data_IF_179961969740
#
_entry.id   IF_179961969740
#
_cell.length_a   1.000
_cell.length_b   1.000
_cell.length_c   1.000
_cell.angle_alpha   90.00
_cell.angle_beta   90.00
_cell.angle_gamma   90.00
#
_symmetry.space_group_name_H-M   'P 1'
#
loop_
_entity.id
_entity.type
_entity.pdbx_description
1 polymer ?
#
# COMPACT_ATOMS: atom_id res chain seq x y z
N UNK A 1 -8.83 -3.97 -25.57
CA UNK A 1 -7.95 -4.35 -24.36
C UNK A 1 -7.84 -3.53 -23.09
N UNK A 2 -7.65 -4.46 -22.01
CA UNK A 2 -8.04 -4.08 -21.04
C UNK A 2 -6.33 -3.93 -20.28
N UNK A 3 -6.11 -2.63 -19.49
CA UNK A 3 -4.53 -2.43 -18.87
C UNK A 3 -5.00 -2.51 -17.26
N UNK A 4 -4.51 -3.37 -16.50
CA UNK A 4 -4.15 -3.77 -15.32
C UNK A 4 -3.17 -3.16 -14.70
N UNK A 5 -3.54 -1.80 -14.08
CA UNK A 5 -2.23 -1.54 -12.89
C UNK A 5 -2.30 -1.58 -11.91
N UNK A 6 -1.05 -2.87 -11.95
CA UNK A 6 -1.23 -4.02 -10.17
C UNK A 6 0.11 -3.66 -9.03
N UNK A 7 -0.03 -4.41 -8.59
CA UNK A 7 0.88 -4.26 -7.56
C UNK A 7 0.11 -4.87 -5.90
N UNK A 8 -1.23 -5.29 -5.84
CA UNK A 8 -1.94 -5.55 -4.71
C UNK A 8 -2.24 -6.56 -5.23
N UNK A 9 -2.72 -7.09 -4.15
CA UNK A 9 -2.95 -9.06 -4.51
C UNK A 9 -4.60 -8.98 -5.49
N UNK A 10 -5.40 -7.73 -4.97
CA UNK A 10 -7.08 -7.79 -5.71
C UNK A 10 -6.41 -7.62 -7.69
N UNK A 11 -5.56 -6.99 -7.67
CA UNK A 11 -4.73 -6.07 -9.20
C UNK A 11 -4.43 -7.97 -9.89
N UNK A 12 -3.54 -8.55 -8.91
CA UNK A 12 -3.25 -10.37 -9.08
C UNK A 12 -4.64 -10.82 -9.84
N UNK A 13 -5.64 -11.12 -8.52
CA UNK A 13 -7.09 -11.63 -9.17
C UNK A 13 -7.66 -11.25 -10.07
N UNK A 14 -8.14 -10.08 -10.15
CA UNK A 14 -8.29 -9.31 -11.81
C UNK A 14 -7.73 -9.80 -12.74
N UNK A 15 -6.61 -9.75 -12.87
CA UNK A 15 -5.80 -9.93 -13.95
C UNK A 15 -5.68 -11.78 -14.61
N UNK A 16 -5.83 -12.50 -13.48
CA UNK A 16 -6.12 -14.20 -13.33
C UNK A 16 -7.53 -14.21 -14.17
N UNK A 17 -8.35 -13.78 -13.20
CA UNK A 17 -9.72 -13.64 -13.78
C UNK A 17 -9.96 -13.02 -15.21
N UNK A 18 -8.99 -12.48 -15.59
CA UNK A 18 -9.44 -11.60 -16.91
C UNK A 18 -9.07 -12.36 -18.03
N UNK A 19 -7.85 -13.21 -17.61
CA UNK A 19 -7.24 -14.00 -18.38
C UNK A 19 -8.08 -15.03 -18.86
N UNK A 20 -8.45 -15.65 -17.49
CA UNK A 20 -9.52 -17.08 -17.49
C UNK A 20 -10.74 -16.96 -18.75
N UNK A 21 -11.08 -15.72 -18.32
CA UNK A 21 -11.97 -15.54 -19.23
C UNK A 21 -11.88 -14.72 -21.08
N UNK A 22 -10.71 -15.17 -21.33
CA UNK A 22 -10.44 -14.71 -22.40
C UNK A 22 -10.30 -13.27 -22.65
N UNK A 23 -10.53 -12.21 -21.93
CA UNK A 23 -10.67 -10.74 -21.99
C UNK A 23 -9.36 -9.81 -22.73
N UNK A 24 -8.57 -10.72 -23.12
CA UNK A 24 -7.43 -9.51 -23.62
C UNK A 24 -7.37 -9.07 -22.39
N UNK A 25 -5.86 -9.05 -22.24
CA UNK A 25 -5.54 -8.46 -20.79
C UNK A 25 -4.24 -8.22 -20.77
N UNK A 26 -3.53 -7.15 -20.35
CA UNK A 26 -2.26 -6.66 -19.93
C UNK A 26 -1.81 -5.92 -18.36
N UNK A 27 -0.89 -6.34 -17.83
CA UNK A 27 -0.82 -5.63 -16.92
C UNK A 27 0.93 -5.03 -16.34
N UNK A 28 1.02 -3.61 -15.13
CA UNK A 28 1.89 -3.32 -15.23
C UNK A 28 2.53 -3.28 -13.45
N UNK A 29 3.60 -3.29 -13.48
CA UNK A 29 3.84 -3.68 -12.08
C UNK A 29 5.25 -2.62 -11.62
N UNK A 30 5.39 -2.17 -10.40
CA UNK A 30 6.45 -1.39 -10.19
C UNK A 30 8.03 -1.77 -10.47
N UNK A 31 8.11 -2.68 -9.64
CA UNK A 31 8.80 -3.61 -9.27
C UNK A 31 8.97 -4.58 -9.92
N UNK A 32 10.86 -5.55 -10.06
CA UNK A 32 10.90 -6.66 -10.27
C UNK A 32 10.00 -7.95 -9.64
N UNK A 33 10.21 -7.86 -7.97
CA UNK A 33 9.68 -8.41 -7.27
C UNK A 33 7.95 -8.61 -7.75
N UNK A 34 7.04 -8.01 -8.18
CA UNK A 34 6.09 -8.01 -8.54
C UNK A 34 5.70 -8.49 -9.92
N UNK A 35 6.70 -8.45 -10.65
CA UNK A 35 7.06 -9.20 -11.89
C UNK A 35 7.46 -10.67 -11.95
N UNK A 36 8.03 -10.77 -10.75
CA UNK A 36 8.28 -12.70 -10.32
C UNK A 36 7.09 -13.37 -10.10
N UNK A 37 6.01 -12.49 -8.81
CA UNK A 37 4.91 -13.07 -8.96
C UNK A 37 4.20 -13.57 -9.81
N UNK A 38 4.26 -12.38 -11.20
CA UNK A 38 3.36 -13.17 -12.27
C UNK A 38 3.82 -14.15 -13.06
N UNK A 39 5.02 -14.55 -13.16
CA UNK A 39 6.21 -15.19 -13.98
C UNK A 39 6.02 -16.93 -13.17
N UNK A 40 5.79 -17.05 -11.78
CA UNK A 40 5.01 -18.15 -10.99
C UNK A 40 3.79 -18.61 -11.15
N UNK A 41 3.17 -17.55 -10.94
CA UNK A 41 1.36 -17.89 -11.69
C UNK A 41 1.48 -18.31 -13.18
N UNK A 42 2.16 -17.97 -14.02
CA UNK A 42 2.02 -18.47 -15.61
C UNK A 42 1.96 -17.20 -16.37
N UNK A 43 1.55 -16.49 -15.71
CA UNK A 43 0.99 -14.91 -16.00
C UNK A 43 2.53 -13.67 -16.52
N UNK A 44 3.22 -14.14 -16.36
CA UNK A 44 4.60 -13.39 -16.76
C UNK A 44 4.26 -12.66 -18.16
N UNK A 45 4.01 -13.66 -19.41
CA UNK A 45 4.03 -13.03 -20.64
C UNK A 45 2.71 -11.65 -21.23
N UNK A 46 2.32 -11.20 -19.38
CA UNK A 46 0.95 -10.45 -19.70
C UNK A 46 1.46 -9.28 -18.83
N UNK A 47 2.64 -9.29 -18.20
CA UNK A 47 3.05 -8.25 -17.11
C UNK A 47 4.09 -7.59 -17.69
N UNK A 48 4.05 -6.18 -17.56
CA UNK A 48 5.31 -5.36 -18.28
C UNK A 48 5.98 -4.75 -16.82
N UNK A 49 7.48 -4.64 -16.27
CA UNK A 49 7.86 -4.04 -15.35
C UNK A 49 7.95 -2.81 -15.57
N UNK A 50 7.57 -1.88 -14.65
CA UNK A 50 8.37 -0.27 -15.07
C UNK A 50 6.97 0.74 -14.32
N UNK A 51 7.78 1.72 -13.46
CA UNK A 51 7.28 2.54 -13.33
C UNK A 51 6.99 3.57 -14.90
N UNK A 52 5.66 3.95 -14.99
CA UNK A 52 5.26 4.63 -16.08
C UNK A 52 4.76 6.28 -15.81
N UNK A 53 5.25 6.99 -16.34
CA UNK A 53 4.66 8.41 -16.34
C UNK A 53 3.52 8.88 -17.10
N UNK A 54 2.78 9.34 -17.03
CA UNK A 54 2.17 9.95 -17.70
C UNK A 54 2.26 9.72 -19.56
N UNK A 55 3.56 10.08 -20.18
CA UNK A 55 3.67 10.30 -21.58
C UNK A 55 3.83 8.55 -21.62
N UNK A 56 4.75 8.27 -21.07
CA UNK A 56 4.72 6.24 -21.30
C UNK A 56 3.85 5.25 -21.02
N UNK A 57 2.87 5.84 -20.40
CA UNK A 57 1.53 5.25 -20.30
C UNK A 57 0.42 5.57 -21.69
N UNK A 58 0.43 6.86 -21.70
CA UNK A 58 -0.17 7.08 -22.74
C UNK A 58 0.42 6.30 -24.54
N UNK A 59 1.45 6.34 -24.69
CA UNK A 59 2.19 5.19 -25.10
C UNK A 59 1.39 3.88 -25.33
N UNK A 60 1.79 3.55 -24.18
CA UNK A 60 1.50 1.95 -24.00
C UNK A 60 0.17 2.04 -24.36
N UNK A 61 -0.88 2.79 -23.82
CA UNK A 61 -2.46 2.83 -24.21
C UNK A 61 -2.55 2.96 -25.65
N UNK A 62 -1.89 3.47 -26.34
CA UNK A 62 -1.98 3.41 -27.47
C UNK A 62 -1.76 2.23 -28.78
N UNK A 63 -0.48 2.03 -28.02
CA UNK A 63 0.33 1.26 -28.86
C UNK A 63 -0.80 -0.28 -28.85
N UNK A 64 -1.43 -0.60 -27.36
CA UNK A 64 -1.90 -1.44 -27.21
C UNK A 64 -3.16 -1.69 -27.65
N UNK A 65 -3.39 -0.82 -28.31
CA UNK A 65 -5.27 -0.48 -28.55
C UNK A 65 -5.97 -0.85 -26.99
N UNK A 66 -5.57 -0.31 -25.76
CA UNK A 66 -6.19 -0.42 -24.19
C UNK A 66 -7.62 0.49 -24.38
N UNK A 67 -8.45 -0.21 -24.32
CA UNK A 67 -10.15 0.86 -23.96
C UNK A 67 -10.53 0.76 -22.36
N UNK A 68 -9.84 0.27 -21.44
CA UNK A 68 -10.38 0.49 -20.32
C UNK A 68 -8.54 0.15 -19.37
N UNK A 69 -8.80 1.13 -18.68
CA UNK A 69 -7.54 1.12 -17.37
C UNK A 69 -7.99 0.65 -15.84
N UNK A 70 -7.61 -0.50 -15.45
CA UNK A 70 -7.94 -0.76 -14.48
C UNK A 70 -7.23 -0.15 -13.22
N UNK A 71 -7.07 0.77 -12.31
CA UNK A 71 -6.40 1.25 -11.38
C UNK A 71 -6.52 0.14 -10.09
N UNK A 72 -5.56 -1.07 -9.71
CA UNK A 72 -5.36 -1.89 -8.95
C UNK A 72 -4.20 -1.54 -7.81
N UNK A 73 -3.85 -0.33 -7.98
CA UNK A 73 -2.72 -0.12 -7.40
C UNK A 73 -2.64 -0.05 -5.88
N UNK A 74 -1.74 0.16 -5.16
CA UNK A 74 -1.75 0.55 -3.83
C UNK A 74 -2.74 1.58 -3.44
N UNK A 75 -3.35 1.87 -2.61
CA UNK A 75 -4.02 3.30 -1.94
C UNK A 75 -2.96 4.62 -1.91
N UNK A 76 -1.81 4.43 -1.49
CA UNK A 76 -1.00 5.37 -1.39
C UNK A 76 0.05 5.93 -2.34
N UNK A 77 -0.31 5.11 -3.65
CA UNK A 77 0.14 4.99 -5.26
C UNK A 77 -0.18 6.36 -5.69
N UNK A 78 -0.35 7.80 -4.94
CA UNK A 78 -1.24 8.72 -5.30
C UNK A 78 -0.97 8.90 -6.76
N UNK A 79 0.72 9.28 -7.00
CA UNK A 79 1.10 9.43 -8.05
C UNK A 79 0.81 8.95 -9.62
N UNK A 80 0.53 7.70 -9.43
CA UNK A 80 0.72 6.44 -10.27
C UNK A 80 -1.06 6.73 -10.51
N UNK A 81 -1.56 6.89 -9.61
CA UNK A 81 -3.73 7.24 -9.89
C UNK A 81 -3.54 8.41 -10.44
N UNK A 82 -2.89 9.59 -10.12
CA UNK A 82 -2.94 10.66 -10.96
C UNK A 82 -2.06 10.62 -12.37
N UNK A 83 -1.36 9.59 -12.88
CA UNK A 83 -0.88 9.80 -13.85
C UNK A 83 -1.87 8.99 -14.59
N UNK A 84 -2.42 8.13 -13.86
CA UNK A 84 -3.38 6.90 -14.63
C UNK A 84 -4.62 7.97 -15.35
N UNK A 85 -5.24 8.82 -14.40
CA UNK A 85 -6.46 9.47 -14.77
C UNK A 85 -6.21 10.80 -15.58
N UNK A 86 -4.86 11.16 -15.82
CA UNK A 86 -4.43 11.85 -16.90
C UNK A 86 -4.57 11.68 -18.32
N UNK A 87 -3.70 10.25 -18.11
CA UNK A 87 -3.48 9.50 -19.66
C UNK A 87 -4.75 9.07 -20.07
N UNK A 88 -5.55 8.49 -19.22
CA UNK A 88 -6.77 8.29 -19.77
C UNK A 88 -8.09 9.52 -20.36
N UNK A 89 -7.81 10.64 -19.22
CA UNK A 89 -8.74 11.83 -20.40
C UNK A 89 -8.02 12.16 -21.27
N UNK A 90 -6.83 12.40 -21.52
CA UNK A 90 -5.93 12.51 -22.86
C UNK A 90 -6.13 11.72 -23.94
N UNK A 91 -6.20 10.39 -23.79
CA UNK A 91 -6.63 9.47 -24.63
C UNK A 91 -8.15 9.24 -25.15
N UNK A 92 -8.99 9.01 -23.87
CA UNK A 92 -10.71 9.10 -23.97
C UNK A 92 -10.68 8.08 -24.00
N UNK A 93 -10.00 6.81 -22.70
CA UNK A 93 -10.42 5.35 -22.45
C UNK A 93 -11.20 5.63 -21.48
N UNK A 94 -11.77 4.12 -20.68
CA UNK A 94 -12.24 4.19 -19.39
C UNK A 94 -11.53 3.71 -18.25
N UNK A 95 -11.15 4.72 -17.31
CA UNK A 95 -10.54 4.42 -15.85
C UNK A 95 -11.44 3.87 -15.08
N UNK A 96 -11.24 3.19 -14.31
CA UNK A 96 -12.04 2.81 -13.12
C UNK A 96 -10.56 2.37 -12.31
N UNK A 97 -11.31 2.73 -10.85
CA UNK A 97 -10.50 2.73 -9.40
C UNK A 97 -10.79 1.17 -9.09
N UNK A 98 -10.15 0.44 -8.95
CA UNK A 98 -10.59 -0.18 -7.61
C UNK A 98 -9.81 -0.03 -5.96
N UNK A 99 -10.26 0.40 -5.18
CA UNK A 99 -9.95 0.95 -3.72
C UNK A 99 -11.17 0.59 -2.69
N UNK A 100 -10.64 -0.50 -1.90
CA UNK A 100 -11.46 -1.09 -0.93
C UNK A 100 -11.39 0.13 0.15
N UNK A 101 -12.82 -0.10 0.81
CA UNK A 101 -12.80 0.79 2.10
C UNK A 101 -11.50 1.07 3.26
N UNK A 102 -11.82 2.56 3.60
CA UNK A 102 -10.45 2.50 4.63
C UNK A 102 -11.00 1.63 6.00
N UNK A 103 -9.84 1.31 6.76
CA UNK A 103 -10.11 0.79 7.82
C UNK A 103 -10.56 1.17 9.03
N UNK A 104 -10.29 2.82 9.05
CA UNK A 104 -10.70 3.64 9.95
C UNK A 104 -11.58 4.61 9.69
N UNK A 105 -12.48 5.29 10.01
CA UNK A 105 -13.11 6.30 9.62
C UNK A 105 -13.11 7.20 10.87
N UNK A 106 -13.48 8.42 10.89
CA UNK A 106 -13.38 9.12 11.89
C UNK A 106 -14.75 9.18 13.33
N UNK A 107 -15.62 8.37 12.39
CA UNK A 107 -16.72 7.83 12.79
C UNK A 107 -16.72 6.43 13.62
N UNK A 108 -15.74 5.86 12.96
CA UNK A 108 -15.87 4.30 13.25
C UNK A 108 -15.38 3.89 15.02
N UNK A 109 -15.96 4.05 15.68
CA UNK A 109 -16.20 2.98 17.24
C UNK A 109 -15.77 2.00 16.71
N UNK A 110 -14.19 1.30 16.15
CA UNK A 110 -13.53 0.62 15.90
C UNK A 110 -13.82 -0.75 16.29
N UNK A 111 -15.15 -1.58 15.59
CA UNK A 111 -15.60 -2.97 15.57
C UNK A 111 -15.06 -3.66 16.59
N UNK A 112 -15.51 -3.82 17.95
CA UNK A 112 -15.37 -4.22 18.88
C UNK A 112 -15.23 -4.18 20.53
N UNK A 113 -15.67 -3.52 20.96
CA UNK A 113 -15.74 -3.11 22.66
C UNK A 113 -14.66 -2.27 23.05
N UNK A 114 -14.44 -1.27 22.56
CA UNK A 114 -13.40 -0.55 22.78
C UNK A 114 -12.92 1.19 22.91
N UNK A 115 -13.91 1.08 24.06
CA UNK A 115 -13.89 2.91 24.69
C UNK A 115 -12.64 3.40 25.53
N UNK A 116 -12.01 2.00 25.96
CA UNK A 116 -10.99 2.09 26.34
C UNK A 116 -9.40 2.10 26.06
N UNK A 117 -9.53 1.59 24.64
CA UNK A 117 -8.11 1.38 23.58
C UNK A 117 -8.30 2.45 22.80
N UNK A 118 -9.26 3.55 22.42
CA UNK A 118 -9.18 4.87 21.44
C UNK A 118 -7.61 5.30 22.05
N UNK A 119 -7.28 5.55 23.14
CA UNK A 119 -6.15 6.02 24.06
C UNK A 119 -4.58 6.21 23.11
N UNK A 120 -4.16 4.88 22.25
CA UNK A 120 -3.25 4.54 21.56
C UNK A 120 -3.74 4.46 20.31
N UNK A 121 -4.37 4.61 19.36
CA UNK A 121 -4.54 5.09 18.26
C UNK A 121 -4.85 7.02 17.84
N UNK A 122 -3.55 6.68 17.22
CA UNK A 122 -3.24 8.81 16.70
C UNK A 122 -3.84 8.65 15.07
N UNK A 123 -4.67 9.37 14.47
CA UNK A 123 -4.65 9.72 13.13
C UNK A 123 -4.00 10.56 12.42
N UNK A 124 -3.32 10.80 11.33
CA UNK A 124 -2.74 12.15 11.33
C UNK A 124 -3.00 12.09 10.17
N UNK A 125 -3.05 13.12 9.31
CA UNK A 125 -3.28 13.68 7.82
C UNK A 125 -2.56 12.99 6.67
N UNK A 126 -1.44 13.20 7.09
CA UNK A 126 -0.15 12.77 6.52
C UNK A 126 1.33 12.54 7.28
N UNK A 127 2.26 12.21 6.28
CA UNK A 127 3.26 11.71 6.66
C UNK A 127 4.51 12.86 7.34
N UNK A 128 4.05 13.83 7.34
CA UNK A 128 4.93 15.24 7.74
C UNK A 128 4.24 15.71 8.95
N UNK A 129 2.56 15.31 9.12
CA UNK A 129 1.98 15.17 10.75
C UNK A 129 2.55 14.02 11.73
N UNK A 130 2.51 12.73 10.47
CA UNK A 130 3.29 11.54 11.68
C UNK A 130 4.64 12.04 12.20
N UNK A 131 5.21 12.82 11.59
CA UNK A 131 6.83 12.46 11.97
C UNK A 131 6.86 14.11 12.84
N UNK A 132 5.87 14.65 12.63
CA UNK A 132 5.95 16.05 14.25
C UNK A 132 5.19 15.43 15.26
N UNK A 133 3.98 14.52 14.77
CA UNK A 133 3.62 13.70 16.39
C UNK A 133 5.18 13.07 17.01
N UNK A 134 5.41 12.14 16.22
CA UNK A 134 6.63 11.31 16.32
C UNK A 134 7.45 11.88 17.38
N UNK A 135 7.75 13.19 16.55
CA UNK A 135 9.01 14.55 16.99
C UNK A 135 8.73 14.94 18.37
N UNK A 136 7.38 14.69 18.83
CA UNK A 136 6.61 15.42 20.18
C UNK A 136 6.89 14.39 20.95
N UNK A 137 6.35 13.39 21.17
CA UNK A 137 5.94 12.03 21.49
C UNK A 137 7.48 12.48 23.03
N UNK A 138 7.31 11.76 23.70
CA UNK A 138 8.73 11.38 25.09
C UNK A 138 9.28 9.86 24.56
N UNK A 139 8.34 8.98 23.99
CA UNK A 139 8.48 7.86 23.29
C UNK A 139 9.67 7.56 22.60
N UNK A 140 10.77 6.45 22.30
CA UNK A 140 11.67 6.65 21.96
C UNK A 140 11.70 5.61 20.51
N UNK A 141 11.68 4.60 20.62
CA UNK A 141 11.61 3.41 20.18
C UNK A 141 10.23 3.62 18.76
N UNK A 142 10.42 3.76 17.22
CA UNK A 142 9.80 4.10 16.42
C UNK A 142 9.58 2.95 15.54
N UNK A 143 8.95 1.99 15.30
CA UNK A 143 8.87 0.90 14.46
C UNK A 143 7.91 1.53 13.03
N UNK A 144 8.58 2.03 11.58
CA UNK A 144 7.84 2.36 10.54
C UNK A 144 7.20 1.12 9.63
N UNK A 145 6.10 1.19 9.44
CA UNK A 145 5.59 -0.84 9.01
C UNK A 145 5.11 0.26 7.31
N UNK A 146 5.28 1.56 6.92
CA UNK A 146 5.45 2.16 5.88
C UNK A 146 5.90 1.99 4.56
N UNK A 147 6.89 1.08 4.73
CA UNK A 147 7.68 1.07 3.92
C UNK A 147 9.08 1.80 3.43
N UNK A 148 9.99 1.66 2.58
CA UNK A 148 11.31 2.30 2.40
C UNK A 148 11.01 4.02 2.20
N UNK A 149 10.10 4.02 1.17
CA UNK A 149 9.73 5.58 0.90
C UNK A 149 9.25 6.59 2.03
N UNK A 150 8.97 6.31 3.39
CA UNK A 150 8.81 7.11 4.71
C UNK A 150 10.00 6.89 5.25
N UNK A 151 11.00 6.22 5.51
CA UNK A 151 12.19 6.43 5.93
C UNK A 151 13.10 7.51 5.96
N UNK A 152 12.97 8.29 4.70
CA UNK A 152 13.69 9.10 4.35
C UNK A 152 13.17 10.19 5.60
N UNK A 153 11.93 10.31 5.72
CA UNK A 153 11.14 11.89 6.51
C UNK A 153 11.62 11.41 7.40
N UNK A 154 11.11 10.23 8.36
CA UNK A 154 11.75 10.04 9.58
C UNK A 154 13.33 9.71 9.87
N UNK A 155 14.13 10.33 9.26
CA UNK A 155 15.81 10.29 9.31
C UNK A 155 16.09 11.24 9.84
N UNK A 156 15.57 12.35 10.16
CA UNK A 156 15.94 13.82 10.95
C UNK A 156 15.25 13.43 12.08
N UNK A 157 14.48 12.33 12.56
CA UNK A 157 14.17 11.99 14.16
C UNK A 157 15.36 11.04 14.57
N UNK A 158 16.43 10.83 13.95
CA UNK A 158 17.41 9.70 14.42
C UNK A 158 18.78 10.20 15.45
N UNK A 159 18.76 10.98 15.88
CA UNK A 159 19.44 11.72 17.02
C UNK A 159 18.66 11.92 18.21
N UNK A 160 17.27 11.90 18.21
CA UNK A 160 16.73 11.58 19.31
C UNK A 160 15.66 10.78 19.66
N UNK A 161 15.51 9.51 18.20
CA UNK A 161 14.34 8.24 18.53
C UNK A 161 15.51 7.51 17.74
N UNK A 162 15.18 5.83 18.09
CA UNK A 162 15.83 5.30 17.55
C UNK A 162 14.18 4.70 16.62
N UNK A 163 15.35 4.56 15.46
CA UNK A 163 14.06 4.10 13.91
C UNK A 163 13.87 2.78 13.98
N UNK A 164 13.69 2.09 13.69
CA UNK A 164 12.78 0.64 13.04
C UNK A 164 12.69 0.37 12.01
N UNK A 165 12.38 -0.21 11.43
CA UNK A 165 12.19 -0.41 9.61
C UNK A 165 11.45 -1.71 9.28
N UNK A 166 10.73 -1.74 8.84
CA UNK A 166 10.02 -2.75 8.03
C UNK A 166 9.90 -2.38 6.34
N UNK A 167 10.54 -3.45 5.95
CA UNK A 167 10.74 -3.16 4.17
C UNK A 167 10.51 -4.78 3.76
N UNK A 168 9.80 -4.71 2.79
CA UNK A 168 10.53 -6.12 1.90
C UNK A 168 11.59 -6.83 1.75
N UNK A 169 12.09 -7.84 1.83
CA UNK A 169 13.75 -8.21 1.89
C UNK A 169 14.25 -8.05 0.20
N UNK A 170 14.70 -6.95 0.05
CA UNK A 170 15.08 -6.19 -1.41
C UNK A 170 16.73 -5.77 -1.50
N UNK A 171 17.73 -6.64 -1.54
CA UNK A 171 18.57 -6.02 -1.33
C UNK A 171 19.02 -4.63 -1.29
N UNK A 172 17.93 -3.49 -2.35
CA UNK A 172 18.10 -2.18 -2.71
C UNK A 172 17.70 -1.17 -1.62
N UNK A 173 16.01 -2.25 -0.86
CA UNK A 173 15.74 -1.07 -0.06
C UNK A 173 16.83 -1.34 1.60
N UNK A 174 17.56 -2.31 1.38
CA UNK A 174 18.40 -2.14 2.49
C UNK A 174 19.70 -1.63 2.66
N UNK A 175 19.95 -1.16 1.15
CA UNK A 175 20.55 -0.05 0.91
C UNK A 175 20.57 0.91 1.01
N UNK A 176 19.10 1.45 1.10
CA UNK A 176 18.96 2.36 0.61
C UNK A 176 18.67 3.03 2.36
N UNK A 177 18.11 2.18 3.33
CA UNK A 177 17.66 2.20 5.08
C UNK A 177 19.26 2.99 5.19
N UNK A 178 20.44 1.76 5.04
CA UNK A 178 21.79 2.12 5.59
C UNK A 178 22.08 3.25 4.79
N UNK A 179 22.35 3.60 3.76
CA UNK A 179 22.66 5.06 3.19
C UNK A 179 22.23 6.02 3.62
N UNK A 180 20.61 6.37 4.12
CA UNK A 180 19.95 6.94 5.65
C UNK A 180 20.42 7.27 6.39
N UNK A 181 21.11 6.04 6.95
CA UNK A 181 21.73 6.48 8.25
C UNK A 181 20.82 5.52 9.68
N UNK A 182 19.88 4.37 8.61
CA UNK A 182 19.24 3.32 9.77
C UNK A 182 20.24 2.09 9.86
N UNK A 183 20.33 1.72 11.13
CA UNK A 183 21.15 0.82 11.49
C UNK A 183 20.64 0.06 11.31
N UNK A 184 21.68 -1.02 10.64
CA UNK A 184 21.25 -2.44 10.12
C UNK A 184 20.59 -3.30 10.95
N UNK A 185 21.17 -2.93 12.08
CA UNK A 185 20.46 -3.87 12.98
C UNK A 185 19.07 -3.59 13.56
N UNK A 186 18.36 -2.55 13.19
CA UNK A 186 16.67 -1.87 13.36
C UNK A 186 16.34 -2.23 12.08
N UNK A 187 16.78 -2.99 10.62
CA UNK A 187 16.20 -3.24 9.73
C UNK A 187 15.29 -4.40 10.08
N UNK A 188 14.01 -4.51 9.72
CA UNK A 188 13.02 -5.65 9.67
C UNK A 188 12.98 -6.32 7.89
N UNK A 189 13.87 -7.10 7.32
CA UNK A 189 13.55 -7.49 6.16
C UNK A 189 12.84 -8.32 6.19
N UNK A 190 11.28 -8.42 5.57
CA UNK A 190 10.46 -9.45 5.90
C UNK A 190 9.46 -9.38 4.76
N UNK A 191 8.51 -10.20 4.84
CA UNK A 191 7.49 -10.25 3.65
C UNK A 191 6.13 -10.60 4.36
N UNK A 192 5.16 -10.01 4.36
CA UNK A 192 3.65 -10.07 4.80
C UNK A 192 2.95 -10.88 4.16
N UNK A 193 1.66 -11.10 4.84
CA UNK A 193 1.18 -10.68 5.35
C UNK A 193 1.83 -10.73 7.08
N UNK A 194 1.31 -10.18 8.03
CA UNK A 194 1.55 -10.06 9.19
C UNK A 194 1.17 -10.43 10.03
N UNK A 195 0.63 -11.75 11.29
CA UNK A 195 -0.22 -12.13 12.06
C UNK A 195 -0.26 -10.98 13.49
N UNK A 196 -1.12 -11.03 14.19
CA UNK A 196 -1.14 -10.84 15.35
C UNK A 196 0.24 -10.94 16.14
N UNK A 197 0.20 -12.56 16.25
CA UNK A 197 1.47 -13.24 17.17
C UNK A 197 2.90 -12.35 16.58
N UNK A 198 3.26 -12.53 15.47
CA UNK A 198 4.34 -11.83 14.85
C UNK A 198 4.31 -10.48 14.88
N UNK A 199 3.86 -9.84 14.79
CA UNK A 199 3.65 -8.23 15.44
C UNK A 199 3.98 -8.12 16.93
N UNK A 200 2.99 -8.44 17.56
CA UNK A 200 3.38 -8.71 19.41
C UNK A 200 4.25 -9.21 19.34
N UNK A 201 4.89 -10.45 19.02
CA UNK A 201 6.34 -10.79 19.22
C UNK A 201 7.76 -9.91 18.57
N UNK A 202 7.16 -9.28 17.58
CA UNK A 202 8.20 -7.85 17.42
C UNK A 202 8.77 -7.33 17.59
N UNK A 203 7.12 -6.24 18.27
CA UNK A 203 7.14 -5.16 19.20
C UNK A 203 7.32 -5.12 20.44
N UNK A 204 7.91 -7.05 21.42
CA UNK A 204 8.40 -7.13 22.48
C UNK A 204 9.52 -7.34 22.40
N UNK A 205 10.38 -8.30 21.46
CA UNK A 205 11.78 -8.03 20.74
C UNK A 205 12.83 -6.76 20.70
N UNK A 206 11.48 -5.77 20.28
CA UNK A 206 12.36 -4.61 19.74
C UNK A 206 12.33 -3.73 20.85
N UNK A 207 11.08 -3.64 21.76
CA UNK A 207 10.61 -2.53 22.70
C UNK A 207 9.84 -1.76 22.31
N UNK A 208 9.14 -1.79 21.24
CA UNK A 208 8.66 -0.19 20.56
C UNK A 208 7.59 -0.13 21.51
N UNK A 209 7.83 1.37 20.82
CA UNK A 209 6.90 2.16 21.76
C UNK A 209 5.66 3.03 20.59
N UNK A 210 6.21 3.21 19.90
CA UNK A 210 5.52 3.63 18.67
C UNK A 210 5.10 3.16 17.36
N UNK A 211 4.43 2.75 17.03
CA UNK A 211 4.10 1.83 15.36
C UNK A 211 3.69 3.28 14.06
N UNK A 212 4.34 3.42 13.31
CA UNK A 212 3.52 4.01 12.12
C UNK A 212 3.17 3.50 10.90
N UNK A 213 2.09 2.97 10.69
CA UNK A 213 1.49 2.51 9.50
C UNK A 213 0.58 3.89 9.18
N UNK A 214 0.48 3.53 7.87
CA UNK A 214 -0.52 3.49 6.64
C UNK A 214 -1.86 2.83 6.06
N UNK A 215 -2.91 3.65 6.60
CA UNK A 215 -4.50 2.75 6.61
C UNK A 215 -4.03 2.26 4.95
N UNK A 216 -3.46 1.17 4.66
CA UNK A 216 -3.57 0.16 3.99
C UNK A 216 -5.11 -0.53 3.59
N UNK A 217 -5.57 -0.76 4.70
CA UNK A 217 -7.32 -1.39 4.41
C UNK A 217 -6.95 -2.89 5.45
N UNK A 218 -7.99 -3.24 5.77
CA UNK A 218 -8.24 -4.67 6.32
C UNK A 218 -6.99 -6.02 5.61
N UNK A 219 -7.39 -5.95 4.81
CA UNK A 219 -6.02 -7.17 3.84
C UNK A 219 -5.28 -6.38 4.07
N UNK A 220 -4.68 -5.40 4.23
CA UNK A 220 -3.31 -4.96 4.59
C UNK A 220 -2.87 -4.93 6.19
N UNK A 221 -3.37 -5.44 6.88
CA UNK A 221 -3.11 -6.00 8.02
C UNK A 221 -3.32 -4.87 9.18
N UNK A 222 -4.28 -3.77 8.72
CA UNK A 222 -3.68 -2.42 9.66
C UNK A 222 -5.08 -2.97 11.07
N UNK A 223 -5.89 -3.65 11.04
CA UNK A 223 -6.72 -4.23 11.76
C UNK A 223 -5.89 -5.04 13.10
N UNK A 224 -4.96 -5.74 12.64
CA UNK A 224 -4.25 -6.83 13.52
C UNK A 224 -2.74 -5.86 14.00
N UNK A 225 -2.15 -4.62 13.45
CA UNK A 225 -1.14 -3.80 14.15
C UNK A 225 -2.62 -2.81 15.12
N UNK A 226 -3.03 -2.75 14.57
CA UNK A 226 -3.91 -1.83 15.65
C UNK A 226 -4.24 -2.34 17.18
N UNK A 227 -5.06 -3.94 16.74
CA UNK A 227 -4.99 -4.72 18.42
C UNK A 227 -3.71 -5.26 18.92
N UNK A 228 -2.84 -5.20 18.12
CA UNK A 228 -1.51 -5.52 18.96
C UNK A 228 -0.52 -4.69 19.33
N UNK A 229 -0.86 -3.35 18.67
CA UNK A 229 -0.43 -2.06 19.76
C UNK A 229 -1.04 -1.99 20.71
N UNK A 230 -2.26 -1.66 20.62
CA UNK A 230 -3.22 -1.64 22.22
C UNK A 230 -3.07 -2.43 23.21
N UNK A 231 -3.04 -3.84 22.95
CA UNK A 231 -2.82 -4.64 23.76
C UNK A 231 -1.49 -4.98 24.50
N UNK A 232 -0.86 -4.05 23.73
CA UNK A 232 0.76 -3.87 24.25
C UNK A 232 1.02 -2.53 24.98
N UNK A 233 0.47 -1.39 25.09
CA UNK A 233 0.03 -0.03 24.92
C UNK A 233 1.34 0.89 24.46
N UNK A 234 1.43 0.66 23.28
CA UNK A 234 1.98 0.94 22.20
C UNK A 234 1.19 1.99 21.61
N UNK A 235 1.63 3.10 21.17
CA UNK A 235 1.20 4.09 20.03
C UNK A 235 1.05 3.86 18.91
N UNK A 236 0.00 3.99 18.22
CA UNK A 236 0.12 3.68 16.75
C UNK A 236 -0.80 4.86 16.13
N UNK A 237 0.59 5.47 15.46
CA UNK A 237 -0.13 6.48 14.18
C UNK A 237 -0.49 5.97 12.38
N UNK A 238 -1.65 6.32 12.69
CA UNK A 238 -1.94 5.61 11.45
C UNK A 238 -2.17 6.86 10.37
N UNK A 239 -1.33 6.96 9.26
CA UNK A 239 -1.54 8.12 8.93
C UNK A 239 -3.04 7.97 7.36
N UNK A 240 -3.36 9.04 7.40
CA UNK A 240 -4.66 8.58 6.51
C UNK A 240 -4.60 8.08 4.76
N UNK A 241 -4.94 8.01 4.09
CA UNK A 241 -4.62 7.93 2.39
C UNK A 241 -5.32 9.77 2.03
N UNK A 242 -4.32 9.90 1.14
CA UNK A 242 -4.78 11.06 -0.10
C UNK A 242 -6.36 10.67 -0.42
N UNK A 243 -7.18 11.98 -0.32
CA UNK A 243 -8.26 11.66 -0.99
C UNK A 243 -8.15 12.49 -2.20
N UNK A 244 -8.42 11.39 -3.02
CA UNK A 244 -7.96 11.53 -5.29
C UNK A 244 -9.57 11.40 -5.25
N UNK A 245 -10.05 12.55 -6.25
CA UNK A 245 -11.19 12.77 -7.28
C UNK A 245 -11.25 11.41 -7.92
N UNK A 246 -11.40 10.15 -8.05
CA UNK A 246 -11.27 9.41 -9.03
C UNK A 246 -12.42 9.20 -9.87
N UNK A 247 -12.59 9.21 -10.87
CA UNK A 247 -13.74 9.61 -12.29
C UNK A 247 -14.62 7.94 -12.27
N UNK A 248 -13.96 7.11 -12.08
CA UNK A 248 -14.94 5.62 -11.64
C UNK A 248 -14.33 5.29 -10.79
N UNK A 249 -14.89 5.00 -9.25
CA UNK A 249 -14.61 4.14 -8.02
C UNK A 249 -15.41 2.87 -7.78
N UNK A 250 -14.51 1.50 -7.14
CA UNK A 250 -15.52 1.10 -6.89
C UNK A 250 -14.65 0.28 -5.62
N UNK A 251 -15.34 -0.68 -4.97
CA UNK A 251 -14.76 -1.08 -3.93
C UNK A 251 -14.44 -2.81 -3.72
N UNK A 252 -15.03 -3.14 -4.41
CA UNK A 252 -14.54 -4.82 -4.86
C UNK A 252 -14.42 -5.66 -6.04
N UNK A 253 -13.44 -6.48 -6.15
CA UNK A 253 -13.14 -7.03 -7.63
C UNK A 253 -14.87 -7.22 -8.74
N UNK A 254 -15.77 -7.64 -7.45
CA UNK A 254 -17.13 -7.86 -8.30
C UNK A 254 -17.93 -6.82 -9.03
N UNK A 255 -17.72 -5.05 -8.26
CA UNK A 255 -18.08 -4.11 -8.88
C UNK A 255 -17.07 -4.25 -9.73
N UNK A 256 -16.05 -4.26 -9.93
CA UNK A 256 -15.15 -3.95 -11.41
C UNK A 256 -15.59 -4.90 -12.28
N UNK A 257 -15.61 -6.32 -12.58
CA UNK A 257 -16.39 -7.20 -13.77
C UNK A 257 -17.68 -6.69 -13.99
N UNK A 258 -18.55 -5.99 -12.90
CA UNK A 258 -20.23 -5.76 -13.07
C UNK A 258 -19.53 -4.27 -13.97
N UNK A 259 -18.74 -3.59 -13.67
CA UNK A 259 -18.22 -2.19 -14.65
C UNK A 259 -17.97 -2.69 -16.29
N UNK A 260 -17.15 -4.09 -15.84
CA UNK A 260 -16.89 -4.57 -17.51
C UNK A 260 -18.05 -4.91 -18.33
N UNK A 261 -19.51 -5.03 -17.56
CA UNK A 261 -20.28 -5.96 -18.08
C UNK A 261 -20.23 -7.21 -18.12
N UNK A 262 -19.39 -8.22 -17.35
CA UNK A 262 -19.19 -9.25 -17.21
C UNK A 262 -19.74 -10.17 -15.98
N UNK A 263 -19.98 -11.29 -16.34
CA UNK A 263 -20.76 -12.30 -14.72
C UNK A 263 -19.36 -12.34 -13.94
N UNK A 264 -20.31 -12.04 -12.53
CA UNK A 264 -19.96 -12.11 -11.36
C UNK A 264 -19.75 -13.56 -11.03
N UNK A 265 -18.81 -13.84 -10.62
CA UNK A 265 -18.55 -15.14 -10.28
C UNK A 265 -18.33 -15.42 -8.87
#
# INVERSE_FOLDING_TARGET
MILVMSGTEEGREIVKRLNDKGAGVITTVATEYGREIYEKIGLGHLCIQGRLDIKELSELIRDKNIDILIDATHPYATQVSYNAIKASEEIGIKYIRLQRPASVTEDDDIGGTATEKQEFVHIVADMDEAVSWCSESDKKRILLTTGFSSAEKFVKLKDKKEIYIRILPMPEHIRQCVSIGIKPSNILALQGPFSLELNTAIYNQYKIDIVVTKDSGKTGGVPEKIQSASAAGIDIVIIKREEIDYPVKCSSIDDVFGLLGMEIV
#
